data_IF_988653561820
#
_entry.id   IF_988653561820
#
_cell.length_a   1.000
_cell.length_b   1.000
_cell.length_c   1.000
_cell.angle_alpha   90.00
_cell.angle_beta   90.00
_cell.angle_gamma   90.00
#
_symmetry.space_group_name_H-M   'P 1'
#
loop_
_entity.id
_entity.type
_entity.pdbx_description
1 polymer ?
#
# COMPACT_ATOMS: atom_id res chain seq x y z
N UNK A 1 22.14 -22.21 -25.33
CA UNK A 1 20.84 -21.45 -25.60
C UNK A 1 20.06 -21.39 -24.29
N UNK A 2 20.56 -21.98 -23.42
CA UNK A 2 19.81 -21.97 -22.16
C UNK A 2 19.75 -21.01 -20.87
N UNK A 3 20.54 -19.95 -21.25
CA UNK A 3 20.64 -19.03 -20.52
C UNK A 3 20.14 -17.22 -20.59
N UNK A 4 19.39 -17.32 -21.51
CA UNK A 4 18.38 -16.21 -22.23
C UNK A 4 17.11 -16.43 -21.86
N UNK A 5 16.34 -17.64 -21.14
CA UNK A 5 14.92 -17.58 -20.39
C UNK A 5 14.94 -17.60 -18.73
N UNK A 6 16.72 -18.16 -18.35
CA UNK A 6 16.46 -18.15 -16.96
C UNK A 6 16.79 -16.67 -16.22
N UNK A 7 17.87 -16.09 -17.16
CA UNK A 7 17.93 -14.70 -16.98
C UNK A 7 16.81 -13.72 -16.76
N UNK A 8 15.99 -14.03 -17.89
CA UNK A 8 14.43 -13.26 -17.97
C UNK A 8 13.94 -13.43 -16.85
N UNK A 9 13.34 -14.83 -16.79
CA UNK A 9 12.56 -14.80 -15.54
C UNK A 9 12.96 -14.64 -13.96
N UNK A 10 14.11 -14.10 -13.91
CA UNK A 10 14.56 -13.93 -12.53
C UNK A 10 14.54 -12.44 -12.43
N UNK A 11 14.66 -11.93 -13.79
CA UNK A 11 14.53 -10.00 -13.45
C UNK A 11 13.10 -10.37 -13.53
N UNK A 12 12.40 -10.83 -14.06
CA UNK A 12 10.92 -10.65 -13.87
C UNK A 12 10.18 -11.07 -12.26
N UNK A 13 10.78 -11.83 -11.75
CA UNK A 13 10.83 -11.98 -10.14
C UNK A 13 10.85 -11.15 -9.41
N UNK A 14 12.13 -10.58 -9.66
CA UNK A 14 12.69 -9.39 -8.80
C UNK A 14 12.08 -8.34 -8.91
N UNK A 15 11.62 -7.40 -10.00
CA UNK A 15 10.46 -6.81 -10.42
C UNK A 15 9.34 -7.23 -9.72
N UNK A 16 8.81 -8.26 -9.54
CA UNK A 16 7.64 -8.28 -8.81
C UNK A 16 7.68 -8.29 -7.41
N UNK A 17 9.20 -9.04 -6.63
CA UNK A 17 9.39 -8.71 -5.47
C UNK A 17 9.38 -6.82 -5.18
N UNK A 18 10.46 -6.27 -5.44
CA UNK A 18 10.23 -4.76 -5.15
C UNK A 18 8.77 -4.14 -5.28
N UNK A 19 7.92 -4.44 -6.56
CA UNK A 19 6.13 -3.99 -6.19
C UNK A 19 5.41 -5.19 -5.30
N UNK A 20 5.92 -5.55 -4.81
CA UNK A 20 5.55 -6.81 -3.47
C UNK A 20 5.42 -5.53 -2.38
N UNK A 21 7.24 -5.31 -2.05
CA UNK A 21 7.68 -4.45 -1.31
C UNK A 21 7.09 -3.65 -1.19
N UNK A 22 6.83 -2.12 -2.24
CA UNK A 22 6.54 -1.03 -2.18
C UNK A 22 4.97 -0.78 -1.60
N UNK A 23 3.94 -2.11 -2.23
CA UNK A 23 2.46 -2.39 -1.66
C UNK A 23 2.56 -2.45 -0.18
N UNK A 24 3.66 -3.19 0.10
CA UNK A 24 3.83 -3.11 1.46
C UNK A 24 4.20 -2.33 2.61
N UNK A 25 5.15 -1.35 2.10
CA UNK A 25 5.71 -0.49 2.95
C UNK A 25 4.63 0.70 3.00
N UNK A 26 3.55 0.69 1.97
CA UNK A 26 2.65 1.82 2.12
C UNK A 26 1.82 1.35 3.07
N UNK A 27 1.21 -0.02 2.89
CA UNK A 27 0.21 -0.46 3.90
C UNK A 27 0.73 -0.30 5.41
N UNK A 28 2.11 -0.82 5.60
CA UNK A 28 2.65 0.01 7.26
C UNK A 28 2.56 1.35 7.26
N UNK A 29 3.23 2.17 6.63
CA UNK A 29 3.01 3.38 6.77
C UNK A 29 1.57 3.86 7.11
N UNK A 30 0.45 3.49 6.64
CA UNK A 30 -0.90 4.03 7.19
C UNK A 30 -1.52 3.22 8.43
N UNK A 31 -1.08 1.78 8.42
CA UNK A 31 -0.87 0.86 9.85
C UNK A 31 0.27 1.72 10.94
N UNK A 32 1.56 2.25 10.96
CA UNK A 32 1.86 3.12 11.85
C UNK A 32 1.53 4.60 12.17
N UNK A 33 0.76 5.54 11.14
CA UNK A 33 0.27 6.62 11.20
C UNK A 33 -1.07 6.39 11.76
N UNK A 34 -1.92 5.39 11.19
CA UNK A 34 -3.49 5.64 11.42
C UNK A 34 -4.11 4.55 12.40
N UNK A 35 -3.61 3.19 12.32
CA UNK A 35 -3.94 1.90 13.35
C UNK A 35 -3.30 1.46 14.70
N UNK A 36 -2.30 2.49 14.53
CA UNK A 36 -1.10 2.00 15.92
C UNK A 36 -1.98 2.23 17.61
N UNK A 37 -2.55 3.28 17.70
CA UNK A 37 -3.58 3.86 18.66
C UNK A 37 -3.98 4.97 18.83
N UNK A 38 -4.88 5.07 19.78
CA UNK A 38 -5.79 6.18 20.16
C UNK A 38 -5.16 7.61 20.42
N UNK A 39 -4.11 7.65 20.80
CA UNK A 39 -3.07 9.17 20.99
C UNK A 39 -2.37 9.37 20.26
N UNK A 40 -1.98 8.54 18.67
CA UNK A 40 -1.40 8.99 17.78
C UNK A 40 -2.61 9.47 16.61
N UNK A 41 -3.59 8.61 16.92
CA UNK A 41 -4.63 9.50 15.89
C UNK A 41 -5.04 10.91 16.32
N UNK A 42 -5.35 11.26 18.39
CA UNK A 42 -5.27 12.42 18.54
C UNK A 42 -4.72 13.78 18.38
N UNK A 43 -2.98 13.18 18.11
CA UNK A 43 -1.91 13.38 17.58
C UNK A 43 -2.06 14.72 16.27
N UNK A 44 -2.66 12.99 15.17
CA UNK A 44 -2.94 13.76 14.08
C UNK A 44 -3.89 14.77 13.65
N UNK A 45 -5.03 14.55 14.43
CA UNK A 45 -6.19 15.15 14.02
C UNK A 45 -5.73 16.76 14.65
N UNK A 46 -4.89 17.16 15.86
CA UNK A 46 -4.40 18.52 16.75
C UNK A 46 -3.54 18.80 15.62
N UNK A 47 -2.58 17.98 15.51
CA UNK A 47 -1.53 19.13 14.35
C UNK A 47 -1.91 19.33 13.48
N UNK A 48 -2.75 18.72 12.50
CA UNK A 48 -3.51 18.96 11.18
C UNK A 48 -4.53 18.15 10.48
N UNK A 49 -5.38 18.41 11.28
CA UNK A 49 -7.05 17.46 11.29
C UNK A 49 -7.27 17.22 9.38
N UNK A 50 -7.61 18.01 8.90
CA UNK A 50 -8.40 18.03 7.43
C UNK A 50 -6.85 17.31 6.66
N UNK A 51 -5.59 18.00 6.61
CA UNK A 51 -5.04 17.03 6.22
C UNK A 51 -4.62 15.75 6.14
N UNK A 52 -4.50 15.52 7.89
CA UNK A 52 -3.96 14.14 7.57
C UNK A 52 -6.17 13.07 7.43
N UNK A 53 -6.88 13.78 7.69
CA UNK A 53 -7.94 12.96 7.47
C UNK A 53 -8.38 12.85 5.47
N UNK A 54 -7.62 13.50 4.89
CA UNK A 54 -7.12 13.41 3.65
C UNK A 54 -6.27 12.67 3.27
N UNK A 55 -5.01 12.29 3.79
CA UNK A 55 -4.19 11.65 3.72
C UNK A 55 -4.30 10.53 4.12
N UNK A 56 -5.30 9.63 5.13
CA UNK A 56 -6.05 8.42 5.57
C UNK A 56 -6.68 7.74 4.31
N UNK A 57 -7.68 9.16 3.52
CA UNK A 57 -8.64 8.66 2.42
C UNK A 57 -7.60 7.91 1.00
N UNK A 58 -6.32 9.01 1.09
CA UNK A 58 -5.88 8.62 0.16
C UNK A 58 -4.88 7.67 0.18
N UNK A 59 -4.43 6.82 1.26
CA UNK A 59 -3.38 5.99 1.79
C UNK A 59 -4.69 4.80 1.21
N UNK A 60 -5.91 4.72 1.81
CA UNK A 60 -6.60 3.13 2.11
C UNK A 60 -6.88 3.55 0.61
N UNK A 61 -7.18 4.15 -0.17
CA UNK A 61 -7.71 4.29 -1.72
C UNK A 61 -6.37 3.62 -2.69
N UNK A 62 -5.29 4.09 -2.26
CA UNK A 62 -4.06 3.74 -2.85
C UNK A 62 -3.81 1.88 -2.19
N UNK A 63 -3.95 1.69 -1.35
CA UNK A 63 -3.77 0.46 -0.89
C UNK A 63 -4.27 -0.61 -1.33
N UNK A 64 -6.04 -0.24 -1.55
CA UNK A 64 -6.70 -1.05 -2.46
C UNK A 64 -6.22 -0.93 -4.11
N UNK A 65 -5.88 -0.04 -4.46
CA UNK A 65 -5.79 0.12 -6.09
C UNK A 65 -3.96 -0.76 -6.11
N UNK A 66 -3.20 -0.92 -4.93
CA UNK A 66 -1.68 -1.77 -5.18
C UNK A 66 -2.17 -3.28 -4.70
N UNK A 67 -3.31 -3.84 -4.14
CA UNK A 67 -3.47 -5.00 -4.10
C UNK A 67 -4.12 -5.45 -5.32
N UNK A 68 -4.72 -4.72 -6.00
CA UNK A 68 -5.39 -5.03 -7.00
C UNK A 68 -4.41 -4.90 -8.25
N UNK A 69 -3.43 -3.96 -8.16
CA UNK A 69 -2.28 -3.69 -9.57
C UNK A 69 -1.94 -4.96 -9.45
N UNK A 70 -1.38 -5.90 -7.98
CA UNK A 70 -0.69 -6.94 -8.19
C UNK A 70 -1.40 -8.22 -8.51
N UNK A 71 -2.56 -8.33 -8.51
CA UNK A 71 -3.65 -9.38 -8.44
C UNK A 71 -4.35 -9.37 -9.94
N UNK A 72 -4.54 -8.14 -10.84
CA UNK A 72 -4.95 -7.70 -12.03
C UNK A 72 -4.54 -8.91 -12.99
N UNK A 73 -5.29 -9.16 -13.96
CA UNK A 73 -4.97 -10.28 -15.11
C UNK A 73 -3.50 -9.78 -15.61
N UNK A 74 -3.22 -10.73 -16.15
CA UNK A 74 -1.63 -10.79 -17.10
C UNK A 74 -1.75 -9.58 -18.27
N UNK A 75 -2.95 -9.91 -19.17
CA UNK A 75 -2.98 -8.91 -19.86
C UNK A 75 -3.76 -7.60 -20.03
N UNK A 76 -3.66 -6.42 -20.34
CA UNK A 76 -4.81 -5.10 -20.73
C UNK A 76 -5.42 -5.20 -22.11
N UNK A 77 -5.05 -5.83 -22.89
CA UNK A 77 -5.08 -5.75 -23.98
C UNK A 77 -3.72 -5.54 -25.15
N UNK A 78 -4.19 -5.51 -25.98
CA UNK A 78 -3.47 -4.90 -27.13
C UNK A 78 -1.60 -5.63 -26.81
N UNK A 79 -1.14 -6.33 -26.06
CA UNK A 79 -0.03 -6.56 -26.26
C UNK A 79 0.57 -6.37 -25.16
N UNK A 80 0.00 -6.05 -23.89
CA UNK A 80 0.44 -5.02 -22.85
C UNK A 80 0.57 -5.77 -21.29
N UNK A 81 1.44 -6.40 -21.49
CA UNK A 81 1.93 -7.60 -19.96
C UNK A 81 1.44 -7.06 -18.93
N UNK A 82 1.32 -6.92 -17.93
CA UNK A 82 1.06 -6.78 -16.85
C UNK A 82 1.80 -7.51 -15.91
N UNK A 83 2.63 -6.42 -14.91
CA UNK A 83 3.51 -7.28 -13.55
C UNK A 83 2.51 -7.87 -12.40
N UNK A 84 2.09 -9.34 -12.89
CA UNK A 84 0.61 -9.37 -11.63
C UNK A 84 1.29 -10.57 -10.81
N UNK A 85 0.66 -11.22 -10.19
CA UNK A 85 0.68 -13.15 -9.59
C UNK A 85 0.35 -13.47 -11.01
N UNK A 86 -0.70 -13.28 -11.70
CA UNK A 86 -1.04 -14.59 -13.17
C UNK A 86 -0.16 -14.15 -14.02
N UNK A 87 0.55 -13.26 -14.32
CA UNK A 87 2.00 -12.83 -15.21
C UNK A 87 3.08 -13.99 -14.69
N UNK A 88 3.44 -13.95 -13.41
CA UNK A 88 4.24 -14.85 -12.93
C UNK A 88 4.05 -16.12 -13.18
N UNK A 89 2.81 -16.36 -12.64
CA UNK A 89 2.12 -18.29 -13.05
C UNK A 89 2.51 -18.41 -14.52
N UNK A 90 2.72 -17.80 -15.04
CA UNK A 90 2.77 -17.83 -16.79
C UNK A 90 4.54 -18.39 -17.14
N UNK A 91 5.83 -18.11 -16.26
CA UNK A 91 6.67 -18.42 -16.17
C UNK A 91 7.51 -19.43 -16.13
N UNK A 92 6.43 -20.92 -15.80
CA UNK A 92 7.06 -22.23 -16.65
C UNK A 92 7.71 -22.15 -15.11
N UNK A 93 7.11 -23.51 -14.18
CA UNK A 93 8.04 -23.74 -12.88
C UNK A 93 8.17 -25.29 -12.68
N UNK A 94 8.57 -25.71 -11.81
CA UNK A 94 8.74 -26.65 -11.17
C UNK A 94 7.21 -27.09 -10.77
N UNK A 95 6.99 -28.49 -10.92
CA UNK A 95 5.31 -28.58 -10.59
C UNK A 95 5.10 -28.33 -9.25
N UNK A 96 6.36 -28.85 -8.21
CA UNK A 96 5.86 -28.50 -6.71
C UNK A 96 5.81 -26.89 -6.83
N UNK A 97 6.54 -26.06 -7.49
CA UNK A 97 6.19 -24.78 -7.38
C UNK A 97 5.21 -24.03 -8.08
N UNK A 98 5.17 -24.82 -8.98
CA UNK A 98 3.22 -24.01 -10.13
C UNK A 98 2.14 -24.59 -9.05
N UNK A 99 2.42 -25.55 -8.60
CA UNK A 99 1.10 -25.72 -7.59
C UNK A 99 0.98 -24.79 -5.92
N UNK A 100 2.49 -24.81 -5.50
CA UNK A 100 2.30 -23.65 -4.55
C UNK A 100 1.89 -22.10 -4.78
N UNK A 101 2.12 -21.94 -5.74
CA UNK A 101 1.98 -20.56 -6.81
C UNK A 101 0.09 -20.10 -7.26
N UNK A 102 -0.23 -21.24 -7.71
CA UNK A 102 -1.39 -21.50 -8.11
C UNK A 102 -2.19 -21.68 -6.85
N UNK A 103 -2.16 -21.94 -5.60
CA UNK A 103 -2.86 -22.71 -4.57
C UNK A 103 -2.68 -20.84 -3.79
N UNK A 104 -1.61 -20.11 -4.02
CA UNK A 104 -1.64 -18.96 -3.22
C UNK A 104 -2.52 -17.83 -4.64
N UNK A 105 -2.44 -17.92 -5.08
CA UNK A 105 -2.88 -16.94 -6.08
C UNK A 105 -4.47 -16.83 -6.37
N UNK A 106 -5.12 -18.41 -5.67
CA UNK A 106 -6.47 -18.82 -6.11
C UNK A 106 -6.56 -17.92 -4.85
N UNK A 107 -6.34 -17.73 -3.76
CA UNK A 107 -6.70 -17.05 -2.31
C UNK A 107 -6.25 -15.90 -2.76
N UNK A 108 -5.13 -15.12 -3.47
CA UNK A 108 -5.58 -13.62 -4.03
C UNK A 108 -6.45 -13.28 -4.53
N UNK A 109 -6.95 -13.96 -5.28
CA UNK A 109 -7.58 -13.61 -6.27
C UNK A 109 -9.13 -13.63 -5.91
N UNK A 110 -9.32 -14.51 -4.95
CA UNK A 110 -10.76 -14.41 -3.75
C UNK A 110 -10.78 -13.42 -3.01
N UNK A 111 -9.62 -12.86 -2.36
CA UNK A 111 -9.67 -11.23 -1.58
C UNK A 111 -10.08 -9.97 -2.62
N UNK A 112 -8.88 -10.08 -4.22
CA UNK A 112 -9.57 -9.67 -5.06
C UNK A 112 -10.84 -9.34 -5.65
N UNK A 113 -11.46 -9.97 -5.52
CA UNK A 113 -13.00 -10.04 -6.18
C UNK A 113 -13.72 -9.13 -5.18
N UNK A 114 -13.21 -9.14 -3.46
CA UNK A 114 -14.14 -8.10 -2.76
C UNK A 114 -13.74 -6.97 -2.76
N UNK A 115 -12.73 -6.66 -3.24
CA UNK A 115 -12.31 -4.84 -3.59
C UNK A 115 -12.16 -4.78 -4.76
N UNK A 116 -11.99 -5.38 -5.63
CA UNK A 116 -12.60 -5.36 -7.33
C UNK A 116 -13.04 -4.14 -7.77
N UNK A 117 -14.42 -4.22 -7.19
CA UNK A 117 -15.54 -3.16 -7.27
C UNK A 117 -15.38 -1.88 -6.91
N UNK A 118 -14.17 -1.93 -5.67
CA UNK A 118 -14.13 -0.30 -4.87
C UNK A 118 -13.00 -0.11 -5.77
N UNK A 119 -12.09 -0.50 -6.29
CA UNK A 119 -11.04 -0.18 -7.29
C UNK A 119 -11.83 0.40 -8.52
N UNK A 120 -12.56 -0.35 -9.39
CA UNK A 120 -13.71 0.24 -10.15
C UNK A 120 -14.45 0.99 -10.28
N UNK A 121 -14.92 1.54 -8.99
CA UNK A 121 -16.48 2.32 -9.07
C UNK A 121 -15.81 3.56 -8.16
N UNK A 122 -15.09 3.52 -6.99
CA UNK A 122 -14.91 4.41 -6.08
C UNK A 122 -13.45 5.20 -6.80
N UNK A 123 -12.23 4.26 -6.96
CA UNK A 123 -11.21 4.93 -7.51
C UNK A 123 -10.72 5.05 -8.72
N UNK A 124 -11.01 4.45 -9.66
CA UNK A 124 -10.98 4.34 -11.17
C UNK A 124 -12.17 5.25 -11.82
N UNK A 125 -13.09 5.44 -11.57
CA UNK A 125 -14.78 6.21 -12.22
C UNK A 125 -15.28 6.69 -11.16
N UNK A 126 -15.10 6.84 -10.09
CA UNK A 126 -16.11 8.08 -9.22
C UNK A 126 -17.22 7.76 -9.45
N UNK A 127 -18.06 6.78 -9.46
CA UNK A 127 -19.25 6.46 -9.83
C UNK A 127 -20.39 6.88 -9.19
N UNK A 128 -21.28 8.15 -10.38
CA UNK A 128 -22.16 8.74 -8.94
C UNK A 128 -22.87 7.76 -8.20
N UNK A 129 -23.49 6.92 -9.12
CA UNK A 129 -24.61 6.32 -7.59
C UNK A 129 -23.56 5.75 -6.36
N UNK A 130 -22.45 4.91 -6.70
CA UNK A 130 -21.43 4.65 -5.96
C UNK A 130 -21.06 5.52 -4.69
N UNK A 131 -21.22 6.54 -5.32
CA UNK A 131 -20.69 8.02 -4.30
C UNK A 131 -22.21 8.45 -3.38
N UNK A 132 -23.39 8.77 -4.16
CA UNK A 132 -24.52 8.61 -3.48
C UNK A 132 -25.39 7.71 -2.61
N UNK A 133 -25.07 6.33 -2.69
CA UNK A 133 -25.55 5.21 -1.96
C UNK A 133 -24.49 5.16 -0.39
N UNK A 134 -23.46 6.15 -0.37
CA UNK A 134 -22.60 5.27 0.88
C UNK A 134 -22.10 3.72 0.48
N UNK A 135 -22.03 3.07 -0.62
CA UNK A 135 -21.94 1.82 -0.81
C UNK A 135 -20.53 1.65 -0.36
N UNK A 136 -20.23 0.60 0.88
CA UNK A 136 -19.10 -0.21 1.57
C UNK A 136 -18.84 -0.80 0.57
N UNK A 137 -18.57 -0.62 -0.64
CA UNK A 137 -17.21 -1.31 -1.84
C UNK A 137 -16.26 -1.62 -1.07
N UNK A 138 -16.15 -2.72 -1.31
CA UNK A 138 -13.97 -3.14 -0.68
C UNK A 138 -14.25 -2.66 1.13
N UNK A 139 -15.43 -3.49 1.75
CA UNK A 139 -15.37 -4.26 3.24
C UNK A 139 -15.09 -4.89 3.06
N UNK A 140 -13.14 -5.15 3.75
CA UNK A 140 -12.76 -6.54 4.07
C UNK A 140 -12.58 -6.47 5.41
N UNK A 141 -12.41 -7.43 6.25
CA UNK A 141 -12.00 -7.62 7.65
C UNK A 141 -10.96 -7.52 7.57
N UNK A 142 -10.43 -7.15 9.17
CA UNK A 142 -8.73 -6.89 9.24
C UNK A 142 -8.21 -8.35 9.03
N UNK A 143 -9.08 -9.73 9.42
CA UNK A 143 -8.40 -10.88 9.20
C UNK A 143 -8.20 -11.32 7.74
N UNK A 144 -9.34 -10.68 6.94
CA UNK A 144 -8.74 -11.28 5.35
C UNK A 144 -7.98 -10.27 4.66
N UNK A 145 -7.64 -9.00 5.35
CA UNK A 145 -6.31 -8.45 4.68
C UNK A 145 -5.31 -8.97 5.23
N UNK A 146 -4.66 -9.11 6.41
CA UNK A 146 -3.73 -10.10 6.95
C UNK A 146 -3.35 -11.06 6.17
N UNK A 147 -4.64 -11.98 6.57
CA UNK A 147 -4.22 -13.25 4.90
C UNK A 147 -4.10 -12.96 3.45
N UNK A 148 -4.57 -11.99 3.21
CA UNK A 148 -4.40 -11.44 1.77
C UNK A 148 -2.40 -10.95 1.72
N UNK A 149 -2.03 -10.42 2.62
CA UNK A 149 -0.59 -10.22 2.91
C UNK A 149 0.34 -11.69 3.41
N UNK A 150 -0.06 -12.56 3.94
CA UNK A 150 0.19 -13.84 4.17
C UNK A 150 0.28 -14.46 2.96
N UNK A 151 -0.74 -14.54 1.88
CA UNK A 151 -0.72 -15.05 1.10
C UNK A 151 -0.04 -14.58 -0.37
N UNK A 152 0.39 -13.44 -0.40
CA UNK A 152 1.41 -12.44 -0.75
C UNK A 152 3.22 -12.93 -0.58
N UNK A 153 3.26 -13.12 0.50
CA UNK A 153 4.47 -13.90 1.22
C UNK A 153 4.79 -15.14 0.68
N UNK A 154 3.51 -15.83 1.10
CA UNK A 154 3.83 -17.36 0.65
C UNK A 154 4.03 -17.58 -1.25
N UNK A 155 3.14 -16.42 -1.81
CA UNK A 155 3.74 -16.52 -3.32
C UNK A 155 4.58 -16.23 -3.76
N UNK A 156 5.60 -14.87 -3.21
CA UNK A 156 6.42 -14.47 -3.20
C UNK A 156 7.66 -15.26 -3.07
N UNK A 157 7.68 -15.66 -1.64
CA UNK A 157 8.62 -16.73 -1.20
C UNK A 157 8.81 -18.25 -2.17
N UNK A 158 7.94 -18.46 -3.03
CA UNK A 158 7.59 -19.84 -3.50
C UNK A 158 7.93 -19.11 -5.50
N UNK A 159 7.70 -18.25 -5.66
CA UNK A 159 8.46 -17.63 -7.03
C UNK A 159 9.76 -17.31 -6.96
N UNK A 160 10.26 -16.70 -5.64
CA UNK A 160 11.72 -15.95 -5.79
C UNK A 160 12.68 -17.30 -5.04
N UNK A 161 12.13 -18.40 -4.55
CA UNK A 161 12.66 -19.56 -4.07
C UNK A 161 13.38 -20.75 -5.36
N UNK A 162 12.27 -20.53 -6.47
CA UNK A 162 12.81 -21.02 -7.49
C UNK A 162 13.72 -19.82 -8.20
N UNK A 163 13.28 -19.52 -8.48
CA UNK A 163 13.95 -18.11 -9.80
C UNK A 163 15.00 -17.68 -9.14
N UNK A 164 15.53 -17.23 -7.78
CA UNK A 164 16.51 -16.33 -7.51
C UNK A 164 17.46 -17.29 -6.30
N UNK A 165 16.51 -18.04 -5.56
CA UNK A 165 17.12 -18.40 -4.12
C UNK A 165 16.83 -18.02 -2.91
N UNK A 166 15.70 -18.68 -2.51
CA UNK A 166 16.08 -18.08 -0.82
C UNK A 166 14.57 -17.58 -0.80
N UNK A 167 14.25 -17.46 0.82
CA UNK A 167 12.77 -16.41 1.00
C UNK A 167 13.09 -15.25 0.78
N UNK A 168 12.04 -14.59 0.45
CA UNK A 168 12.06 -13.09 0.20
C UNK A 168 10.99 -12.51 0.99
N UNK A 169 11.38 -11.39 1.78
CA UNK A 169 10.68 -10.86 2.50
C UNK A 169 10.01 -9.80 2.28
N UNK A 170 8.46 -9.59 1.87
CA UNK A 170 7.98 -7.64 1.62
C UNK A 170 8.21 -7.18 2.34
N UNK A 171 8.20 -7.38 4.10
CA UNK A 171 7.99 -6.98 4.68
C UNK A 171 9.75 -5.97 4.65
N UNK A 172 10.47 -6.48 3.94
CA UNK A 172 11.95 -5.91 4.32
C UNK A 172 12.41 -4.46 4.01
N UNK A 173 12.20 -3.83 3.67
CA UNK A 173 12.29 -2.21 2.86
C UNK A 173 11.92 -1.13 3.55
N UNK A 174 11.64 -1.45 5.07
CA UNK A 174 11.50 0.29 6.16
C UNK A 174 12.67 -0.75 7.11
N UNK A 175 13.40 0.89 7.35
CA UNK A 175 14.18 1.20 8.61
C UNK A 175 13.04 1.42 9.38
N UNK A 176 12.91 0.68 10.81
CA UNK A 176 12.33 1.32 11.58
C UNK A 176 12.52 2.83 12.24
N UNK A 177 11.72 3.78 11.91
CA UNK A 177 12.05 5.15 12.34
C UNK A 177 11.55 6.36 11.49
N UNK A 178 10.90 6.27 10.25
CA UNK A 178 10.79 7.67 9.59
C UNK A 178 9.33 7.78 9.89
N UNK A 179 8.18 6.95 10.50
CA UNK A 179 6.72 7.50 10.46
C UNK A 179 6.99 7.52 12.02
N UNK A 180 7.92 7.09 13.01
CA UNK A 180 8.30 7.73 14.03
C UNK A 180 8.91 8.84 14.68
N UNK A 181 10.01 9.44 14.08
CA UNK A 181 10.34 10.82 13.68
C UNK A 181 9.59 11.84 13.26
N UNK A 182 8.67 11.50 12.43
CA UNK A 182 7.55 12.19 11.74
C UNK A 182 6.36 12.17 13.15
N UNK A 183 6.29 11.46 13.77
CA UNK A 183 5.34 11.52 15.09
C UNK A 183 5.77 12.29 16.17
N UNK A 184 7.43 11.71 16.20
CA UNK A 184 7.93 12.71 16.94
C UNK A 184 8.03 14.08 16.78
N UNK A 185 8.03 14.66 15.51
CA UNK A 185 8.38 15.94 15.56
C UNK A 185 6.82 16.63 15.57
N UNK A 186 5.67 15.97 15.08
CA UNK A 186 4.45 16.41 15.00
C UNK A 186 4.32 16.71 16.91
N UNK A 187 4.28 16.07 17.51
CA UNK A 187 4.54 16.22 18.97
C UNK A 187 5.13 16.96 19.19
N UNK A 188 5.94 17.40 19.57
CA UNK A 188 6.96 18.65 19.46
C UNK A 188 6.50 19.56 19.52
N UNK A 189 6.08 19.93 18.05
CA UNK A 189 5.03 21.33 17.96
C UNK A 189 3.73 21.13 18.20
N UNK A 190 3.42 20.71 18.37
CA UNK A 190 1.61 20.60 19.22
C UNK A 190 2.10 21.21 20.31
N UNK A 191 2.60 20.18 21.54
CA UNK A 191 3.54 20.66 22.64
C UNK A 191 3.91 22.01 23.14
N UNK A 192 4.73 22.70 21.96
CA UNK A 192 5.28 24.24 21.43
C UNK A 192 3.86 25.00 21.42
N UNK A 193 2.72 24.86 20.61
CA UNK A 193 1.61 25.86 20.10
C UNK A 193 1.09 26.07 21.32
N UNK A 194 0.86 24.46 22.55
CA UNK A 194 0.13 24.54 23.67
C UNK A 194 0.62 25.56 24.83
N UNK A 195 2.16 25.30 24.39
CA UNK A 195 2.90 26.27 25.88
C UNK A 195 2.52 27.88 25.25
N UNK A 196 3.10 28.23 23.74
CA UNK A 196 2.49 29.67 23.23
C UNK A 196 1.50 30.04 23.37
N UNK A 197 0.34 29.43 23.43
CA UNK A 197 -1.18 29.83 24.05
C UNK A 197 -1.74 29.96 25.00
N UNK A 198 -0.96 29.22 26.25
CA UNK A 198 -0.56 29.40 27.69
C UNK A 198 0.04 30.50 28.01
N UNK A 199 1.29 31.10 27.25
CA UNK A 199 2.36 31.86 27.25
C UNK A 199 2.15 32.61 26.06
N UNK A 200 1.38 33.96 25.90
CA UNK A 200 1.27 35.14 24.53
C UNK A 200 2.58 35.68 24.31
N UNK A 201 3.27 35.31 25.81
CA UNK A 201 4.57 36.51 25.96
C UNK A 201 5.60 35.56 25.36
N UNK A 202 5.04 34.63 24.53
CA UNK A 202 5.89 33.80 23.68
C UNK A 202 6.01 33.43 22.41
N UNK A 203 4.65 34.63 22.07
CA UNK A 203 4.02 34.35 20.65
C UNK A 203 5.28 34.84 19.65
N UNK A 204 5.64 34.67 18.71
CA UNK A 204 6.19 34.92 17.46
C UNK A 204 5.36 35.25 16.04
N UNK A 205 4.52 36.43 15.61
CA UNK A 205 3.90 36.21 14.44
C UNK A 205 4.53 35.45 13.45
N UNK A 206 4.06 34.08 13.19
CA UNK A 206 4.31 33.30 11.88
C UNK A 206 3.66 33.96 10.74
N UNK A 207 2.98 34.81 10.66
CA UNK A 207 2.94 34.43 9.83
C UNK A 207 3.55 36.17 8.74
N UNK A 208 4.47 35.68 8.58
CA UNK A 208 5.28 36.11 7.38
C UNK A 208 4.70 36.20 5.76
N UNK A 209 4.02 37.29 5.15
CA UNK A 209 2.94 37.60 4.24
C UNK A 209 2.93 36.18 3.05
N UNK A 210 1.92 35.70 3.30
CA UNK A 210 1.62 35.12 2.10
C UNK A 210 1.82 35.94 0.28
N UNK A 211 2.43 35.11 -0.24
CA UNK A 211 3.45 35.95 -1.38
C UNK A 211 2.34 35.14 -2.80
N UNK A 212 1.14 35.83 -2.53
CA UNK A 212 0.29 36.28 -4.19
C UNK A 212 -0.52 37.38 -3.42
N UNK A 213 0.00 38.62 -3.65
CA UNK A 213 -0.47 40.08 -4.11
C UNK A 213 -0.67 39.55 -5.50
N UNK A 214 -1.56 40.18 -5.92
CA UNK A 214 -1.91 40.96 -7.32
C UNK A 214 -1.95 39.80 -8.59
N UNK A 215 -3.28 39.24 -8.70
CA UNK A 215 -3.83 39.14 -9.96
C UNK A 215 -5.04 39.02 -10.03
#
# INVERSE_FOLDING_TARGET
>A
MHQSGTDHRTKVVQAFCNECVWACSIRTHFADLFEFNEARRSLLREAANTFFGDLNILLVEYIILQQCKLTDPADSGKGKENLTTDYILSLGWMPSTQARLQTANTRLRAYRDKIADARRKLIAHADLRSHLLEVGLGMVTQSEETAFWDDLQEFVDAAHGEAVGGPFPIHASMPDGDVASLVHVLRDGVDYDDIVKERPDLSISRYGKRRYGDV
#
